data_IF_477012233392
#
_entry.id   IF_477012233392
#
_cell.length_a   1.000
_cell.length_b   1.000
_cell.length_c   1.000
_cell.angle_alpha   90.00
_cell.angle_beta   90.00
_cell.angle_gamma   90.00
#
_symmetry.space_group_name_H-M   'P 1'
#
loop_
_entity.id
_entity.type
_entity.pdbx_description
1 polymer ?
#
# COMPACT_ATOMS: atom_id res chain seq x y z
N UNK A 1 -5.38 -21.26 -6.91
CA UNK A 1 -4.15 -20.89 -7.05
C UNK A 1 -3.34 -20.99 -5.59
N UNK A 2 -3.32 -21.80 -4.49
CA UNK A 2 -2.96 -22.14 -3.48
C UNK A 2 -1.85 -20.83 -3.07
N UNK A 3 -0.81 -20.44 -3.76
CA UNK A 3 0.02 -19.57 -3.61
C UNK A 3 -0.52 -18.50 -2.98
N UNK A 4 -1.53 -17.74 -4.07
CA UNK A 4 -2.14 -16.41 -4.58
C UNK A 4 -3.03 -16.26 -2.91
N UNK A 5 -3.92 -17.68 -2.57
CA UNK A 5 -4.49 -17.24 -1.51
C UNK A 5 -3.57 -17.55 0.00
N UNK A 6 -2.35 -18.30 -0.13
CA UNK A 6 -1.72 -17.44 1.01
C UNK A 6 -0.51 -16.34 0.75
N UNK A 7 -0.71 -15.72 -0.47
CA UNK A 7 -0.20 -14.18 -0.48
C UNK A 7 -1.12 -13.24 -0.08
N UNK A 8 -2.24 -13.75 -0.13
CA UNK A 8 -3.62 -12.48 0.26
C UNK A 8 -3.55 -12.81 1.77
N UNK A 9 -3.30 -14.23 2.78
CA UNK A 9 -3.58 -14.03 3.72
C UNK A 9 -2.13 -13.55 4.55
N UNK A 10 -1.46 -13.43 4.01
CA UNK A 10 0.07 -13.27 4.54
C UNK A 10 0.36 -11.89 4.64
N UNK A 11 -0.36 -11.20 3.39
CA UNK A 11 -0.37 -9.50 3.47
C UNK A 11 -1.44 -8.75 3.77
N UNK A 12 -2.59 -9.64 4.54
CA UNK A 12 -3.23 -9.15 5.31
C UNK A 12 -3.03 -8.72 6.72
N UNK A 13 -2.34 -7.38 6.89
CA UNK A 13 -1.48 -7.04 7.81
C UNK A 13 -2.24 -5.23 8.01
N UNK A 14 -1.65 -4.66 8.88
CA UNK A 14 -1.80 -3.32 8.90
C UNK A 14 -0.97 -2.44 8.08
N UNK A 15 -1.21 -1.14 7.51
CA UNK A 15 -0.69 -0.21 6.81
C UNK A 15 0.75 0.05 7.26
N UNK A 16 1.23 -0.02 8.90
CA UNK A 16 2.41 0.15 9.34
C UNK A 16 3.14 -1.07 8.53
N UNK A 17 3.17 -2.06 9.24
CA UNK A 17 3.46 -3.54 8.94
C UNK A 17 3.60 -3.38 7.28
N UNK A 18 2.34 -3.19 6.36
CA UNK A 18 2.52 -3.12 4.85
C UNK A 18 3.94 -2.71 4.59
N UNK A 19 4.19 -1.06 4.93
CA UNK A 19 5.25 -0.59 4.10
C UNK A 19 6.63 -0.56 5.50
N UNK A 20 6.81 -1.30 6.48
CA UNK A 20 7.85 -1.39 6.86
C UNK A 20 8.18 -3.17 6.01
N UNK A 21 6.95 -3.94 5.27
CA UNK A 21 7.66 -5.12 4.53
C UNK A 21 7.93 -4.42 3.30
N UNK A 22 7.62 -3.32 2.92
CA UNK A 22 8.44 -2.89 1.59
C UNK A 22 9.85 -2.15 1.66
N UNK A 23 9.57 -1.51 2.46
CA UNK A 23 11.30 -1.44 3.21
C UNK A 23 12.14 -2.79 3.45
N UNK A 24 12.04 -3.33 4.07
CA UNK A 24 12.67 -4.73 4.56
C UNK A 24 13.12 -5.50 2.89
N UNK A 25 11.83 -5.60 2.39
CA UNK A 25 12.22 -6.32 1.15
C UNK A 25 12.81 -5.90 -0.06
N UNK A 26 12.77 -4.38 -0.08
CA UNK A 26 13.88 -3.67 -0.85
C UNK A 26 15.10 -3.34 -0.18
N UNK A 27 15.53 -3.56 0.94
CA UNK A 27 16.84 -3.55 1.23
C UNK A 27 17.45 -4.81 1.33
N UNK A 28 16.36 -5.56 2.01
CA UNK A 28 16.96 -7.49 1.56
C UNK A 28 17.38 -8.09 -0.33
N UNK A 29 16.77 -7.07 -1.39
CA UNK A 29 16.46 -7.13 -2.47
C UNK A 29 15.45 -8.60 -2.90
N UNK A 30 14.26 -9.02 -2.19
CA UNK A 30 13.36 -9.79 -2.37
C UNK A 30 12.71 -8.98 -3.15
N UNK A 31 12.59 -9.69 -4.80
CA UNK A 31 11.89 -8.96 -5.87
C UNK A 31 9.96 -9.38 -5.44
N UNK A 32 10.11 -10.62 -5.15
CA UNK A 32 8.81 -10.70 -5.31
C UNK A 32 7.87 -10.38 -4.23
N UNK A 33 8.54 -10.20 -3.49
CA UNK A 33 7.87 -9.27 -1.64
C UNK A 33 7.35 -8.43 -1.98
N UNK A 34 8.70 -7.29 -3.04
CA UNK A 34 8.55 -6.35 -3.23
C UNK A 34 7.05 -6.18 -4.31
N UNK A 35 7.11 -6.84 -4.86
CA UNK A 35 5.99 -6.47 -5.95
C UNK A 35 4.88 -7.36 -5.15
N UNK A 36 4.72 -7.95 -4.31
CA UNK A 36 3.45 -8.20 -3.76
C UNK A 36 2.78 -7.40 -2.59
N UNK A 37 4.24 -6.55 -1.92
CA UNK A 37 3.55 -5.88 -1.20
C UNK A 37 3.45 -4.35 -1.59
N UNK A 38 3.89 -3.68 -2.66
CA UNK A 38 3.86 -2.68 -3.89
C UNK A 38 2.09 -2.87 -4.47
N UNK A 39 2.30 -3.94 -4.78
CA UNK A 39 0.68 -4.29 -5.59
C UNK A 39 -0.48 -4.10 -4.38
N UNK A 40 -0.18 -4.35 -3.22
CA UNK A 40 -1.56 -4.13 -2.01
C UNK A 40 -1.17 -2.74 -1.56
N UNK A 41 -0.44 -1.95 -1.52
CA UNK A 41 -0.38 -0.81 -1.40
C UNK A 41 -1.06 -0.30 -2.64
N UNK A 42 -0.79 -0.22 -3.70
CA UNK A 42 -1.48 0.62 -4.88
C UNK A 42 -2.77 -0.09 -5.23
N UNK A 43 -3.42 -1.57 -4.84
CA UNK A 43 -4.75 -1.91 -4.76
C UNK A 43 -6.10 -1.08 -3.36
N UNK A 44 -5.33 -0.64 -2.35
CA UNK A 44 -5.77 0.47 -1.45
C UNK A 44 -6.01 1.91 -2.08
N UNK A 45 -5.14 1.80 -3.15
CA UNK A 45 -5.17 3.18 -3.72
C UNK A 45 -6.64 3.18 -4.79
N UNK A 46 -6.75 2.28 -5.52
CA UNK A 46 -6.95 1.82 -6.76
C UNK A 46 -8.76 2.11 -6.28
N UNK A 47 -8.88 2.71 -7.28
CA UNK A 47 -11.11 2.98 -7.12
C UNK A 47 -11.26 3.69 -5.99
N UNK A 48 -10.66 4.82 -5.54
CA UNK A 48 -11.27 5.44 -4.25
C UNK A 48 -10.80 7.17 -4.76
N UNK A 49 -11.38 7.92 -4.17
CA UNK A 49 -11.22 9.62 -4.27
C UNK A 49 -10.28 9.75 -3.89
N UNK A 50 -9.87 10.74 -3.75
CA UNK A 50 -9.04 11.83 -3.48
C UNK A 50 -8.54 12.19 -1.83
N UNK A 51 -10.06 12.03 -2.00
CA UNK A 51 -10.45 12.57 -0.53
C UNK A 51 -10.71 11.13 0.60
N UNK A 52 -10.49 9.74 0.23
CA UNK A 52 -10.61 8.58 0.45
C UNK A 52 -9.50 8.22 1.02
N UNK A 53 -8.08 8.58 -0.34
CA UNK A 53 -6.96 8.33 0.01
C UNK A 53 -6.11 9.04 1.01
N UNK A 54 -6.62 10.55 1.07
CA UNK A 54 -6.16 11.31 2.04
C UNK A 54 -6.60 10.57 3.47
N UNK A 55 -7.86 10.41 4.18
CA UNK A 55 -7.95 9.56 5.32
C UNK A 55 -7.13 8.33 5.43
N UNK A 56 -7.44 7.40 3.88
CA UNK A 56 -6.69 6.28 4.62
C UNK A 56 -4.87 6.05 4.71
N UNK A 57 -4.21 7.26 4.14
CA UNK A 57 -3.13 7.50 4.35
C UNK A 57 -2.31 8.55 4.91
N UNK A 58 -3.67 8.87 6.08
CA UNK A 58 -3.81 10.43 6.74
C UNK A 58 -2.73 11.55 6.59
N UNK A 59 -3.21 11.81 4.74
CA UNK A 59 -2.04 12.91 4.41
C UNK A 59 -2.74 14.11 4.71
N UNK A 60 -2.24 15.07 5.25
CA UNK A 60 -2.93 16.32 5.06
C UNK A 60 -3.24 17.12 3.89
N UNK A 61 -4.23 17.77 3.42
CA UNK A 61 -4.44 18.33 2.13
C UNK A 61 -3.92 20.11 2.55
N UNK A 62 -2.77 20.03 1.89
CA UNK A 62 -2.09 21.43 1.61
C UNK A 62 -2.55 22.46 0.43
N UNK A 63 -3.21 21.95 -0.35
CA UNK A 63 -3.70 22.64 -1.41
C UNK A 63 -4.73 24.11 -0.98
N UNK A 64 -4.48 25.22 -1.48
CA UNK A 64 -5.21 26.35 -1.30
C UNK A 64 -7.13 25.56 -2.08
N UNK A 65 -8.21 26.62 -2.06
CA UNK A 65 -9.02 26.01 -2.89
C UNK A 65 -9.14 26.25 -4.98
N UNK A 66 -7.74 27.11 -5.04
CA UNK A 66 -7.93 27.66 -6.55
C UNK A 66 -6.54 26.59 -7.11
N UNK A 67 -6.15 25.39 -5.93
CA UNK A 67 -4.76 24.82 -6.42
C UNK A 67 -5.67 23.51 -6.70
N UNK A 68 -7.03 23.25 -5.89
CA UNK A 68 -7.49 21.81 -5.53
C UNK A 68 -8.64 21.92 -6.97
#
# INVERSE_FOLDING_TARGET
DELKAWDADFINVDQATLFELILAANYLNIRSLLELTCQTAADMIKDKTVEEIRQIFQIVNDYSPEEE
#
